data_IF_384979262145
#
_entry.id   IF_384979262145
#
_cell.length_a   1.000
_cell.length_b   1.000
_cell.length_c   1.000
_cell.angle_alpha   90.00
_cell.angle_beta   90.00
_cell.angle_gamma   90.00
#
_symmetry.space_group_name_H-M   'P 1'
#
loop_
_entity.id
_entity.type
_entity.pdbx_description
1 polymer ?
#
# COMPACT_ATOMS: atom_id res chain seq x y z
N UNK A 1 -62.71 -5.36 -31.60
CA UNK A 1 -62.49 -4.67 -30.92
C UNK A 1 -62.03 -5.78 -29.83
N UNK A 2 -60.88 -5.11 -29.09
CA UNK A 2 -60.19 -5.51 -27.34
C UNK A 2 -59.93 -6.91 -27.58
N UNK A 3 -58.59 -7.55 -27.08
CA UNK A 3 -57.64 -7.09 -26.38
C UNK A 3 -56.92 -8.28 -26.53
N UNK A 4 -54.90 -7.86 -26.71
CA UNK A 4 -54.12 -8.19 -26.85
C UNK A 4 -53.80 -8.56 -25.12
N UNK A 5 -53.18 -9.38 -24.64
CA UNK A 5 -52.87 -9.85 -23.32
C UNK A 5 -51.21 -9.48 -23.62
N UNK A 6 -50.48 -7.96 -23.41
CA UNK A 6 -49.20 -8.31 -23.11
C UNK A 6 -48.94 -9.15 -21.88
N UNK A 7 -47.69 -10.27 -21.66
CA UNK A 7 -47.37 -10.51 -20.32
C UNK A 7 -46.27 -9.56 -20.58
N UNK A 8 -45.70 -8.94 -19.58
CA UNK A 8 -44.46 -7.87 -19.52
C UNK A 8 -43.83 -9.09 -18.48
N UNK A 9 -42.55 -9.93 -19.02
CA UNK A 9 -41.77 -10.70 -18.28
C UNK A 9 -40.53 -9.50 -18.06
N UNK A 10 -40.47 -9.44 -16.25
CA UNK A 10 -40.07 -8.30 -15.66
C UNK A 10 -38.40 -9.02 -15.20
N UNK A 11 -37.49 -9.00 -16.21
CA UNK A 11 -36.25 -9.65 -16.25
C UNK A 11 -35.72 -8.65 -14.85
N UNK A 12 -35.43 -9.56 -13.74
CA UNK A 12 -35.10 -8.75 -12.86
C UNK A 12 -33.47 -9.45 -12.80
N UNK A 13 -32.67 -8.13 -13.89
CA UNK A 13 -31.42 -8.21 -13.43
C UNK A 13 -30.91 -7.93 -12.18
N UNK A 14 -30.57 -9.10 -11.48
CA UNK A 14 -29.88 -9.30 -10.23
C UNK A 14 -28.54 -8.81 -10.73
N UNK A 15 -28.51 -7.12 -10.61
CA UNK A 15 -27.24 -6.35 -10.21
C UNK A 15 -26.20 -7.20 -9.50
N UNK A 16 -25.19 -7.49 -10.21
CA UNK A 16 -24.02 -8.68 -9.74
C UNK A 16 -23.27 -7.59 -8.63
N UNK A 17 -23.60 -7.86 -7.08
CA UNK A 17 -22.69 -7.35 -6.27
C UNK A 17 -21.07 -6.88 -7.25
N UNK A 18 -20.49 -5.90 -7.37
CA UNK A 18 -19.62 -6.23 -8.06
C UNK A 18 -18.52 -6.51 -6.74
N UNK A 19 -18.03 -7.91 -6.52
CA UNK A 19 -17.08 -7.96 -5.64
C UNK A 19 -16.27 -6.94 -5.66
N UNK A 20 -16.39 -5.98 -4.89
CA UNK A 20 -14.78 -5.65 -4.23
C UNK A 20 -13.39 -5.96 -4.95
N UNK A 21 -13.03 -5.83 -5.55
CA UNK A 21 -11.35 -6.95 -6.01
C UNK A 21 -10.53 -6.02 -5.29
N UNK A 22 -10.11 -6.66 -4.58
CA UNK A 22 -9.12 -6.48 -3.47
C UNK A 22 -7.43 -6.15 -4.66
N UNK A 23 -6.96 -5.48 -4.88
CA UNK A 23 -6.02 -5.46 -6.60
C UNK A 23 -4.72 -5.75 -5.60
N UNK A 24 -4.37 -5.50 -4.18
CA UNK A 24 -3.30 -5.90 -3.80
C UNK A 24 -3.18 -5.93 -2.09
N UNK A 25 -2.61 -6.31 -1.29
CA UNK A 25 -2.50 -6.56 0.08
C UNK A 25 -0.73 -5.82 0.84
N UNK A 26 -1.26 -5.71 1.76
CA UNK A 26 0.11 -5.32 2.70
C UNK A 26 0.13 -6.61 3.43
N UNK A 27 1.22 -7.22 3.83
CA UNK A 27 2.21 -8.17 4.56
C UNK A 27 3.27 -8.00 5.68
N UNK A 28 3.57 -8.39 6.59
CA UNK A 28 4.50 -8.60 7.35
C UNK A 28 4.94 -10.00 8.36
N UNK A 29 5.92 -9.91 9.19
CA UNK A 29 5.86 -11.22 9.89
C UNK A 29 4.85 -11.64 10.04
N UNK A 30 3.76 -10.96 10.68
CA UNK A 30 2.19 -11.40 11.50
C UNK A 30 1.57 -12.49 10.33
N UNK A 31 1.76 -12.37 9.21
CA UNK A 31 0.88 -13.22 8.05
C UNK A 31 2.06 -14.57 7.99
N UNK A 32 3.10 -14.60 9.03
CA UNK A 32 4.03 -15.91 8.64
C UNK A 32 4.38 -16.19 7.25
N UNK A 33 4.73 -17.28 7.23
CA UNK A 33 4.90 -18.20 5.75
C UNK A 33 3.74 -18.17 4.39
N UNK A 34 4.11 -17.10 3.78
CA UNK A 34 3.31 -17.13 2.79
C UNK A 34 3.35 -18.14 1.11
N UNK A 35 2.38 -18.71 0.67
CA UNK A 35 2.39 -19.14 -0.40
C UNK A 35 2.03 -18.31 -1.54
N UNK A 36 2.97 -17.73 -2.21
CA UNK A 36 2.85 -16.78 -3.30
C UNK A 36 2.42 -17.18 -4.50
N UNK A 37 2.85 -18.31 -4.60
CA UNK A 37 2.62 -19.28 -5.92
C UNK A 37 0.37 -19.82 -5.49
N UNK A 38 0.20 -19.65 -4.90
CA UNK A 38 -1.42 -19.74 -4.24
C UNK A 38 -1.76 -18.40 -4.43
N UNK A 39 -1.46 -17.21 -3.74
CA UNK A 39 -1.70 -16.06 -3.76
C UNK A 39 -1.87 -15.65 -5.05
N UNK A 40 -0.59 -15.50 -6.19
CA UNK A 40 -0.95 -15.30 -7.15
C UNK A 40 -2.31 -16.10 -8.38
N UNK A 41 -2.32 -17.25 -8.07
CA UNK A 41 -3.40 -18.13 -8.55
C UNK A 41 -4.46 -18.09 -8.11
N UNK A 42 -4.88 -17.27 -7.17
CA UNK A 42 -6.16 -16.48 -6.58
C UNK A 42 -6.44 -15.59 -7.75
N UNK A 43 -5.85 -14.82 -9.13
CA UNK A 43 -6.51 -13.86 -9.50
C UNK A 43 -6.47 -12.33 -8.99
N UNK A 44 -6.48 -12.37 -7.64
CA UNK A 44 -6.88 -11.21 -6.82
C UNK A 44 -6.06 -10.25 -6.43
N UNK A 45 -4.84 -10.67 -6.10
CA UNK A 45 -3.29 -10.19 -5.76
C UNK A 45 -2.71 -9.43 -7.19
N UNK A 46 -2.12 -8.17 -7.47
CA UNK A 46 -2.13 -7.73 -8.41
C UNK A 46 -0.65 -7.70 -7.92
N UNK A 47 -0.33 -6.85 -6.40
CA UNK A 47 0.56 -5.88 -5.74
C UNK A 47 0.57 -6.16 -4.63
N UNK A 48 2.07 -6.27 -4.11
CA UNK A 48 1.96 -6.25 -2.46
C UNK A 48 3.06 -5.46 -1.66
N UNK A 49 2.42 -4.89 -0.78
CA UNK A 49 3.50 -4.27 0.14
C UNK A 49 4.30 -4.79 1.13
N UNK A 50 5.18 -4.98 1.51
CA UNK A 50 5.95 -5.73 2.28
C UNK A 50 7.23 -4.94 3.67
N UNK A 51 6.59 -5.17 4.83
CA UNK A 51 7.04 -4.40 6.05
C UNK A 51 8.52 -4.99 5.56
N UNK A 52 9.40 -3.78 5.84
CA UNK A 52 10.84 -3.90 5.26
C UNK A 52 11.55 -3.54 7.05
N UNK A 53 10.93 -2.62 7.65
CA UNK A 53 11.66 -2.01 9.08
C UNK A 53 10.85 -1.36 9.30
N UNK A 54 11.43 -1.47 10.96
CA UNK A 54 10.53 -0.47 12.01
C UNK A 54 11.74 0.28 13.09
N UNK A 55 11.53 1.83 12.76
CA UNK A 55 12.80 3.04 13.86
C UNK A 55 13.77 2.77 13.38
N UNK A 56 14.69 2.02 14.11
CA UNK A 56 16.04 2.51 13.68
C UNK A 56 16.62 1.08 13.99
N UNK A 57 16.15 0.32 14.33
CA UNK A 57 16.87 -1.25 14.12
C UNK A 57 16.20 -2.63 14.00
N UNK A 58 14.95 -2.38 13.98
CA UNK A 58 13.69 -3.58 13.58
C UNK A 58 13.75 -3.58 12.17
N UNK A 59 14.12 -4.66 11.85
CA UNK A 59 14.01 -5.18 10.36
C UNK A 59 13.02 -6.67 10.39
N UNK A 60 11.90 -6.70 9.05
CA UNK A 60 11.29 -7.32 9.50
C UNK A 60 11.71 -9.49 9.18
N UNK A 61 11.27 -9.81 9.73
CA UNK A 61 11.93 -11.29 9.56
C UNK A 61 12.18 -12.05 8.39
N UNK A 62 10.33 -11.78 7.93
CA UNK A 62 9.95 -12.46 6.77
C UNK A 62 9.92 -11.79 5.82
N UNK A 63 11.01 -10.69 6.03
CA UNK A 63 10.73 -9.48 3.86
C UNK A 63 11.99 -10.24 3.20
N UNK A 64 12.82 -10.54 3.59
CA UNK A 64 13.70 -10.99 2.47
C UNK A 64 12.84 -12.35 1.87
N UNK A 65 12.16 -13.38 2.42
CA UNK A 65 11.88 -14.50 1.84
C UNK A 65 10.27 -13.95 1.13
N UNK A 66 9.63 -12.74 1.73
CA UNK A 66 8.72 -12.35 1.15
C UNK A 66 8.64 -11.35 -0.31
N UNK A 67 9.56 -10.83 -0.31
CA UNK A 67 10.27 -10.14 -1.38
C UNK A 67 10.54 -10.65 -2.73
N UNK A 68 11.48 -11.74 -2.31
CA UNK A 68 12.26 -12.28 -3.22
C UNK A 68 11.11 -13.65 -3.85
N UNK A 69 9.99 -14.12 -2.88
CA UNK A 69 9.09 -15.04 -3.59
C UNK A 69 7.75 -14.20 -4.10
N UNK A 70 7.19 -13.31 -3.59
CA UNK A 70 5.96 -12.61 -4.12
C UNK A 70 6.44 -12.11 -5.71
N UNK A 71 7.73 -11.76 -5.73
CA UNK A 71 8.13 -11.29 -7.35
C UNK A 71 8.12 -11.85 -8.05
N UNK A 72 9.14 -13.46 -7.60
CA UNK A 72 9.47 -14.81 -8.41
C UNK A 72 7.99 -15.02 -8.66
N UNK A 73 7.28 -15.37 -8.17
CA UNK A 73 5.40 -15.17 -8.76
C UNK A 73 4.62 -14.43 -9.55
N UNK A 74 5.55 -13.45 -9.64
CA UNK A 74 4.82 -12.43 -10.75
C UNK A 74 3.96 -11.56 -10.07
N UNK A 75 4.29 -11.39 -8.78
CA UNK A 75 3.53 -9.87 -7.94
C UNK A 75 4.56 -8.89 -8.11
N UNK A 76 3.88 -7.66 -8.37
CA UNK A 76 4.67 -6.48 -8.37
C UNK A 76 5.12 -5.77 -6.99
N UNK A 77 6.46 -6.09 -6.45
CA UNK A 77 6.50 -5.51 -5.04
C UNK A 77 6.92 -3.95 -4.74
N UNK A 78 6.47 -3.59 -3.63
CA UNK A 78 7.21 -2.84 -2.84
C UNK A 78 7.15 -2.67 -1.63
N UNK A 79 7.88 -1.80 -0.67
CA UNK A 79 8.58 -2.10 0.56
C UNK A 79 8.17 -0.93 1.38
N UNK A 80 7.71 -1.27 2.94
CA UNK A 80 6.96 -0.21 3.58
C UNK A 80 7.86 0.17 4.51
N UNK A 81 8.11 1.29 5.40
CA UNK A 81 8.98 1.50 6.47
C UNK A 81 8.14 2.03 7.68
N UNK A 82 7.86 1.32 8.52
CA UNK A 82 7.03 1.90 9.53
C UNK A 82 7.85 3.06 10.94
N UNK A 83 7.23 3.96 10.84
CA UNK A 83 8.12 5.14 11.38
C UNK A 83 7.85 5.00 12.50
N UNK A 84 8.85 5.87 13.42
CA UNK A 84 9.00 5.78 14.80
C UNK A 84 9.53 7.53 15.05
N UNK A 85 8.53 7.66 16.41
CA UNK A 85 8.65 9.07 16.85
C UNK A 85 9.73 9.35 17.40
N UNK A 86 10.25 8.33 17.94
CA UNK A 86 11.21 8.48 18.94
C UNK A 86 12.87 8.88 18.78
N UNK A 87 12.89 8.77 17.08
CA UNK A 87 14.54 8.77 16.49
C UNK A 87 14.64 9.55 15.19
N UNK A 88 15.70 9.93 14.95
CA UNK A 88 15.82 10.48 13.79
C UNK A 88 15.64 10.39 12.37
N UNK A 89 15.38 11.09 11.55
CA UNK A 89 15.22 10.30 9.94
C UNK A 89 16.18 9.74 9.52
N UNK A 90 17.52 9.98 10.31
CA UNK A 90 19.14 9.31 9.38
C UNK A 90 18.81 7.98 10.17
N UNK A 91 19.11 7.67 11.35
CA UNK A 91 18.66 6.38 11.58
C UNK A 91 17.62 5.85 10.69
N UNK A 92 16.41 6.06 11.21
CA UNK A 92 15.28 5.19 10.02
C UNK A 92 15.67 4.92 9.06
N UNK A 93 16.22 5.90 8.10
CA UNK A 93 16.69 5.68 7.07
C UNK A 93 17.81 5.00 6.37
N UNK A 94 18.81 4.66 7.43
CA UNK A 94 19.77 3.86 7.57
C UNK A 94 19.14 2.54 7.57
N UNK A 95 18.32 2.14 8.86
CA UNK A 95 17.10 1.27 9.21
C UNK A 95 17.21 0.45 7.37
N UNK A 96 16.31 1.55 7.20
CA UNK A 96 15.30 1.10 5.82
C UNK A 96 16.48 0.49 4.76
N UNK A 97 17.07 1.51 4.41
CA UNK A 97 18.10 1.57 3.29
C UNK A 97 19.13 -0.09 3.15
N UNK A 98 19.20 -0.12 4.61
CA UNK A 98 20.40 -1.40 4.95
C UNK A 98 19.37 -2.67 4.07
N UNK A 99 18.24 -2.46 4.08
CA UNK A 99 16.98 -3.94 3.83
C UNK A 99 16.66 -3.56 2.68
N UNK A 100 16.59 -2.73 2.15
CA UNK A 100 15.54 -2.17 0.85
C UNK A 100 16.49 -2.21 -0.31
N UNK A 101 16.84 -2.61 -1.31
CA UNK A 101 17.50 -2.75 -2.38
C UNK A 101 16.88 -2.07 -3.18
N UNK A 102 17.12 -0.84 -3.96
CA UNK A 102 16.12 -0.27 -5.43
C UNK A 102 16.21 -1.34 -6.30
N UNK A 103 16.92 -2.53 -6.65
CA UNK A 103 16.98 -3.23 -7.77
C UNK A 103 16.17 -4.73 -7.38
N UNK A 104 15.34 -4.66 -6.17
CA UNK A 104 14.00 -5.31 -5.23
C UNK A 104 12.65 -5.01 -5.75
N UNK A 105 12.74 -3.74 -5.44
CA UNK A 105 11.60 -3.19 -5.88
C UNK A 105 11.02 -2.65 -6.99
N UNK A 106 9.25 -3.37 -7.34
CA UNK A 106 8.89 -2.97 -8.50
C UNK A 106 8.13 -1.46 -8.12
N UNK A 107 7.46 -0.85 -7.01
CA UNK A 107 7.19 -0.14 -6.52
C UNK A 107 7.58 0.66 -5.91
N UNK A 108 7.62 2.53 -5.48
CA UNK A 108 7.80 3.15 -5.06
C UNK A 108 7.40 2.40 -3.75
N UNK A 109 8.54 2.78 -2.32
CA UNK A 109 8.45 2.85 -0.78
C UNK A 109 7.11 3.51 -0.13
N UNK A 110 7.19 2.49 0.80
CA UNK A 110 5.67 3.62 1.71
C UNK A 110 6.51 4.00 3.25
N UNK A 111 5.99 5.38 3.56
CA UNK A 111 6.69 5.67 4.33
C UNK A 111 5.40 5.36 5.66
N UNK A 112 5.18 4.66 6.51
CA UNK A 112 3.87 4.03 7.23
C UNK A 112 3.73 5.02 8.48
N UNK A 113 2.93 6.04 8.47
CA UNK A 113 2.89 6.88 9.93
C UNK A 113 1.78 7.05 10.77
N UNK A 114 1.55 5.73 11.52
CA UNK A 114 0.12 5.55 12.29
C UNK A 114 -0.17 6.72 13.53
N UNK A 115 0.77 7.29 13.95
CA UNK A 115 1.27 7.77 15.26
C UNK A 115 0.40 9.67 14.93
N UNK A 116 -0.30 10.46 15.80
CA UNK A 116 -0.20 11.70 15.98
C UNK A 116 0.64 11.86 16.69
N UNK A 117 1.11 12.79 16.49
CA UNK A 117 1.92 13.17 17.24
C UNK A 117 2.72 14.68 16.69
N UNK A 118 1.95 16.13 17.52
CA UNK A 118 1.93 17.20 17.22
C UNK A 118 2.82 18.24 17.92
N UNK A 119 3.99 18.12 17.39
CA UNK A 119 5.15 18.60 17.49
C UNK A 119 6.10 19.08 16.62
N UNK A 120 6.80 20.31 16.33
CA UNK A 120 7.43 20.46 15.27
C UNK A 120 8.55 19.95 14.87
N UNK A 121 9.20 18.99 15.63
CA UNK A 121 10.21 18.74 15.51
C UNK A 121 9.91 17.13 14.71
N UNK A 122 8.42 16.35 15.22
CA UNK A 122 7.83 15.02 14.49
C UNK A 122 8.33 15.56 13.35
N UNK A 123 7.28 16.59 12.71
CA UNK A 123 6.81 16.39 11.28
C UNK A 123 8.11 17.05 10.04
N UNK A 124 9.37 17.86 10.72
CA UNK A 124 10.59 17.94 10.93
C UNK A 124 11.30 16.59 10.08
N UNK A 125 11.14 15.61 11.20
CA UNK A 125 12.10 14.08 11.04
C UNK A 125 11.26 13.65 10.23
N UNK A 126 9.55 13.59 9.52
CA UNK A 126 8.80 13.02 8.94
C UNK A 126 9.65 13.09 7.31
N UNK A 127 9.67 14.57 6.91
CA UNK A 127 9.88 15.64 6.03
C UNK A 127 11.32 14.85 5.81
N UNK A 128 12.24 15.29 6.82
CA UNK A 128 13.49 14.42 6.12
C UNK A 128 13.57 13.06 5.95
N UNK A 129 13.02 12.46 6.43
CA UNK A 129 13.04 11.29 5.96
C UNK A 129 11.77 10.73 4.24
N UNK A 130 11.37 11.52 4.17
CA UNK A 130 10.41 11.56 2.83
C UNK A 130 11.46 12.04 1.66
N UNK A 131 11.81 13.23 2.30
CA UNK A 131 12.91 13.20 1.48
C UNK A 131 14.46 12.64 0.79
N UNK A 132 14.95 11.95 2.62
CA UNK A 132 16.13 10.81 2.09
C UNK A 132 15.49 9.59 1.07
N UNK A 133 14.43 8.98 1.51
CA UNK A 133 13.50 7.67 0.66
C UNK A 133 13.48 8.55 -0.94
N UNK A 134 13.06 9.78 -1.31
CA UNK A 134 12.92 10.03 -2.65
C UNK A 134 14.29 10.11 -3.26
N UNK A 135 15.56 10.78 -2.33
CA UNK A 135 17.00 10.43 -3.21
C UNK A 135 17.55 9.30 -3.34
N UNK A 136 16.91 8.63 -2.65
CA UNK A 136 17.70 6.95 -2.89
C UNK A 136 17.12 6.15 -3.51
N UNK A 137 15.62 6.50 -3.68
CA UNK A 137 14.83 5.33 -4.63
C UNK A 137 14.60 6.02 -6.07
N UNK A 138 15.00 7.39 -6.24
CA UNK A 138 14.47 8.05 -7.43
C UNK A 138 12.85 9.00 -7.78
N UNK A 139 11.97 8.07 -6.63
CA UNK A 139 11.07 8.96 -6.76
C UNK A 139 9.82 9.13 -5.46
N UNK A 140 9.46 10.14 -5.47
CA UNK A 140 8.73 10.05 -3.79
C UNK A 140 8.17 9.15 -3.07
N UNK A 141 8.35 8.69 -2.34
CA UNK A 141 7.64 7.56 -1.59
C UNK A 141 5.60 7.53 -1.24
N UNK A 142 5.35 6.75 -1.24
CA UNK A 142 3.52 6.80 -1.10
C UNK A 142 4.15 6.86 0.35
N UNK A 143 2.83 7.91 1.20
CA UNK A 143 2.24 7.90 2.39
C UNK A 143 1.66 7.02 2.94
N UNK A 144 1.53 6.61 3.62
CA UNK A 144 0.78 5.70 4.68
C UNK A 144 0.62 6.05 6.10
N UNK A 145 -1.43 6.57 5.89
CA UNK A 145 -1.83 6.80 7.13
C UNK A 145 -3.10 6.43 7.39
N UNK A 146 -3.45 6.65 8.68
CA UNK A 146 -5.33 7.44 8.87
C UNK A 146 -5.73 8.35 8.65
N UNK A 147 -7.25 8.25 7.96
CA UNK A 147 -7.64 9.68 7.57
C UNK A 147 -7.18 10.67 9.37
N UNK A 148 -7.57 10.05 10.09
CA UNK A 148 -7.54 11.13 11.16
C UNK A 148 -5.91 11.84 11.25
N UNK A 149 -4.80 11.35 10.99
CA UNK A 149 -3.47 11.59 10.99
C UNK A 149 -3.53 12.35 9.33
N UNK A 150 -4.16 12.09 8.50
CA UNK A 150 -4.15 12.61 7.15
C UNK A 150 -4.67 13.86 7.59
N UNK A 151 -5.78 14.52 8.02
CA UNK A 151 -6.09 15.67 8.20
C UNK A 151 -5.21 16.49 8.71
N UNK A 152 -4.65 16.15 9.75
CA UNK A 152 -3.67 16.67 10.80
C UNK A 152 -2.49 17.37 10.06
N UNK A 153 -1.97 16.10 9.65
CA UNK A 153 -0.66 16.45 8.61
C UNK A 153 -0.49 16.53 7.44
N UNK A 154 -0.85 16.18 6.45
CA UNK A 154 -0.70 15.47 5.15
C UNK A 154 -1.82 16.45 4.59
N UNK A 155 -2.93 16.79 4.56
CA UNK A 155 -3.81 17.53 4.30
C UNK A 155 -3.31 19.29 3.07
N UNK A 156 -2.42 19.39 4.12
CA UNK A 156 -2.07 20.96 3.29
C UNK A 156 -1.14 20.64 1.89
N UNK A 157 -1.02 21.66 1.00
CA UNK A 157 -0.16 21.90 -0.23
C UNK A 157 0.97 21.41 -0.28
N UNK A 158 1.88 20.86 0.55
CA UNK A 158 3.09 20.71 1.08
C UNK A 158 3.16 19.26 0.39
N UNK A 159 1.84 18.80 0.61
CA UNK A 159 2.08 16.86 0.17
C UNK A 159 1.47 16.80 -0.64
N UNK A 160 0.91 17.88 -1.96
CA UNK A 160 -0.19 17.45 -2.89
C UNK A 160 0.25 16.81 -3.95
N UNK A 161 1.55 16.63 -4.12
CA UNK A 161 2.50 15.56 -5.00
C UNK A 161 2.82 14.38 -4.80
N UNK A 162 2.51 14.12 -3.41
CA UNK A 162 2.49 12.92 -2.26
C UNK A 162 1.19 11.74 -3.18
N UNK A 163 1.71 10.40 -3.44
CA UNK A 163 0.66 9.78 -3.53
C UNK A 163 0.25 9.37 -1.73
N UNK A 164 -1.30 9.12 -1.77
CA UNK A 164 -1.43 8.90 0.08
C UNK A 164 -2.15 7.71 -0.32
N UNK A 165 -1.78 6.81 0.92
CA UNK A 165 -2.23 5.17 1.24
C UNK A 165 -3.42 5.47 2.41
N UNK A 166 -4.48 5.24 2.31
CA UNK A 166 -5.32 5.76 3.51
C UNK A 166 -5.75 4.29 3.99
N UNK A 167 -5.57 4.34 5.36
CA UNK A 167 -6.39 3.05 6.18
C UNK A 167 -7.90 3.72 6.76
N UNK A 168 -8.57 2.86 5.68
CA UNK A 168 -9.88 3.12 6.90
C UNK A 168 -11.21 1.34 6.40
N UNK A 169 -11.22 1.16 7.65
CA UNK A 169 -11.93 -0.45 7.39
C UNK A 169 -13.75 -0.05 7.52
N UNK A 170 -14.21 1.38 7.59
CA UNK A 170 -15.34 0.80 8.09
C UNK A 170 -16.50 2.00 6.78
N UNK A 171 -15.75 2.88 6.06
CA UNK A 171 -16.66 3.65 4.55
C UNK A 171 -15.35 4.07 3.80
N UNK A 172 -15.84 4.59 2.93
CA UNK A 172 -15.14 5.20 1.35
C UNK A 172 -14.28 6.30 2.23
N UNK A 173 -13.02 6.27 2.17
CA UNK A 173 -12.58 7.12 2.52
C UNK A 173 -12.86 9.15 1.86
N UNK A 174 -12.66 9.92 2.98
CA UNK A 174 -13.19 11.49 2.74
C UNK A 174 -12.00 12.63 2.19
N UNK A 175 -10.69 11.85 2.49
CA UNK A 175 -9.53 12.40 2.12
C UNK A 175 -9.20 12.18 0.52
N UNK A 176 -8.35 13.03 -0.31
CA UNK A 176 -7.64 12.24 -1.12
C UNK A 176 -6.89 11.25 -0.80
N UNK A 177 -7.30 10.26 -1.26
CA UNK A 177 -6.01 8.86 -1.61
C UNK A 177 -5.95 8.27 -3.45
N UNK A 178 -4.52 7.60 -3.28
CA UNK A 178 -4.17 6.71 -4.55
C UNK A 178 -4.71 5.29 -3.91
N UNK A 179 -3.97 5.07 -2.71
CA UNK A 179 -4.47 3.78 -2.42
C UNK A 179 -5.36 3.34 -1.37
N UNK A 180 -5.60 2.55 -0.64
CA UNK A 180 -6.91 2.57 -0.25
C UNK A 180 -6.79 1.61 0.78
N UNK A 181 -6.54 1.08 1.80
CA UNK A 181 -6.48 -0.27 2.90
C UNK A 181 -7.99 -0.41 3.07
N UNK A 182 -8.59 -1.22 2.66
CA UNK A 182 -10.27 -1.24 3.17
C UNK A 182 -10.57 -2.68 3.73
N UNK A 183 -9.68 -3.19 4.42
CA UNK A 183 -10.39 -4.00 5.14
C UNK A 183 -8.78 -4.86 5.89
N UNK A 184 -8.42 -5.16 7.59
CA UNK A 184 -7.91 -5.71 7.59
C UNK A 184 -8.00 -7.32 8.34
N UNK A 185 -9.14 -7.93 7.80
CA UNK A 185 -9.80 -8.97 7.62
C UNK A 185 -9.84 -10.04 6.14
N UNK A 186 -9.06 -9.52 5.67
CA UNK A 186 -9.03 -10.74 3.68
C UNK A 186 -8.77 -12.05 4.62
N UNK A 187 -8.99 -12.74 3.65
CA UNK A 187 -8.67 -13.90 3.17
C UNK A 187 -8.07 -14.42 1.73
N UNK A 188 -6.89 -14.57 1.84
CA UNK A 188 -6.55 -14.67 0.44
C UNK A 188 -5.95 -16.24 0.37
N UNK A 189 -6.05 -17.48 -0.42
CA UNK A 189 -5.27 -18.60 -0.64
C UNK A 189 -4.07 -18.16 -0.56
N UNK A 190 -3.36 -19.02 0.58
CA UNK A 190 -1.78 -19.20 0.18
C UNK A 190 -1.14 -18.51 1.71
N UNK A 191 -2.43 -17.58 2.49
CA UNK A 191 -2.14 -16.39 3.87
C UNK A 191 -2.88 -17.81 4.68
N UNK A 192 -2.55 -18.16 5.73
CA UNK A 192 -3.54 -18.87 6.53
C UNK A 192 -4.02 -17.69 7.57
N UNK A 193 -3.76 -16.62 7.61
CA UNK A 193 -4.71 -16.08 8.85
C UNK A 193 -5.18 -14.79 7.87
N UNK A 194 -5.80 -13.68 8.49
CA UNK A 194 -5.89 -12.52 8.59
C UNK A 194 -5.25 -11.66 7.44
N UNK A 195 -5.15 -10.86 6.61
CA UNK A 195 -4.61 -9.92 5.66
C UNK A 195 -5.29 -8.57 5.41
N UNK A 196 -4.47 -8.05 5.40
CA UNK A 196 -5.03 -6.14 4.53
C UNK A 196 -5.22 -5.92 3.27
N UNK A 197 -5.88 -5.91 3.07
CA UNK A 197 -6.55 -5.51 1.49
C UNK A 197 -6.70 -4.29 1.11
N UNK A 198 -6.12 -4.25 -0.26
CA UNK A 198 -5.77 -3.05 -0.90
C UNK A 198 -7.02 -2.47 -2.13
N UNK A 199 -6.77 -1.80 -2.40
CA UNK A 199 -7.16 -1.38 -3.90
C UNK A 199 -6.97 0.32 -4.08
N UNK A 200 -6.71 0.76 -5.46
CA UNK A 200 -6.44 1.79 -5.93
C UNK A 200 -8.00 2.77 -5.77
N UNK A 201 -7.95 3.96 -5.43
CA UNK A 201 -9.17 4.45 -6.30
C UNK A 201 -9.69 4.70 -7.94
N UNK A 202 -10.97 5.01 -7.99
CA UNK A 202 -10.83 4.52 -9.69
C UNK A 202 -10.49 5.34 -10.19
N UNK A 203 -9.90 6.74 -10.18
CA UNK A 203 -9.45 7.26 -11.06
C UNK A 203 -7.27 7.29 -10.99
N UNK A 204 -7.17 6.09 -10.05
CA UNK A 204 -5.64 6.18 -9.81
C UNK A 204 -5.58 4.64 -10.17
N UNK A 205 -4.23 4.08 -10.70
CA UNK A 205 -3.64 2.86 -10.99
C UNK A 205 -2.24 2.71 -11.02
N UNK A 206 -1.83 1.41 -11.14
CA UNK A 206 -0.75 0.71 -10.70
C UNK A 206 0.53 1.77 -11.28
N UNK A 207 0.46 2.28 -12.58
CA UNK A 207 1.56 3.22 -13.07
C UNK A 207 1.74 4.13 -12.72
N UNK A 208 1.18 4.85 -11.85
CA UNK A 208 1.77 6.44 -10.45
C UNK A 208 2.64 5.75 -9.53
N UNK A 209 2.94 4.67 -9.05
CA UNK A 209 3.46 4.11 -8.28
C UNK A 209 3.96 3.36 -8.15
N UNK A 210 5.01 2.86 -9.67
CA UNK A 210 5.77 1.79 -10.13
C UNK A 210 7.53 2.97 -9.88
N UNK A 211 8.31 1.92 -9.68
CA UNK A 211 9.71 2.71 -9.61
C UNK A 211 9.98 3.18 -10.72
N UNK A 212 10.89 4.20 -11.09
CA UNK A 212 11.08 4.54 -11.99
C UNK A 212 12.16 4.10 -12.65
N UNK A 213 11.62 3.93 -13.87
CA UNK A 213 13.05 2.48 -14.92
C UNK A 213 14.45 3.70 -14.70
N UNK A 214 14.90 2.13 -14.75
CA UNK A 214 16.75 2.83 -15.08
C UNK A 214 16.71 3.51 -16.40
N UNK A 215 17.05 4.79 -16.68
CA UNK A 215 18.06 5.18 -17.60
C UNK A 215 18.40 4.45 -18.06
N UNK A 216 18.86 4.00 -19.73
CA UNK A 216 20.09 3.40 -20.11
C UNK A 216 20.67 4.40 -19.91
N UNK A 217 21.92 4.67 -19.59
CA UNK A 217 23.20 5.47 -19.72
C UNK A 217 23.65 5.68 -21.02
N UNK A 218 23.30 5.85 -22.31
CA UNK A 218 23.69 5.95 -23.44
C UNK A 218 25.67 5.63 -23.24
#
# INVERSE_FOLDING_TARGET
MRLALLALATLLTAGSVATVRAQGIDVSKFQGTIDWRKVKASGKVKFAYIKATEGTSIQDPMYKRNIDSARAAGILVGSYHLYSKKTTAYQQFNNFKAVVKKSKQDLVPVLDIEERYNKDLYMARVDKLLELMEKEYGAKPLIYTSEKVYWDHFSGKKYKNYHIFIANYHRYPSTRFTLWQHSQTGHIKGIKGAVDLDKFHKNHGIGEIKMPKKEKKK
#
